data_IF_331440693764
#
_entry.id   IF_331440693764
#
_cell.length_a   1.000
_cell.length_b   1.000
_cell.length_c   1.000
_cell.angle_alpha   90.00
_cell.angle_beta   90.00
_cell.angle_gamma   90.00
#
_symmetry.space_group_name_H-M   'P 1'
#
loop_
_entity.id
_entity.type
_entity.pdbx_description
1 polymer ?
#
# COMPACT_ATOMS: atom_id res chain seq x y z
N UNK A 1 15.97 6.81 -4.23
CA UNK A 1 14.53 6.39 -4.07
C UNK A 1 14.93 4.83 -4.36
N UNK A 2 15.27 3.80 -4.83
CA UNK A 2 14.83 1.99 -4.84
C UNK A 2 15.11 1.72 -3.57
N UNK A 3 16.24 2.31 -2.92
CA UNK A 3 17.10 1.84 -1.85
C UNK A 3 15.83 1.65 -0.52
N UNK A 4 15.00 3.12 -0.68
CA UNK A 4 14.53 3.77 0.42
C UNK A 4 13.17 3.10 0.19
N UNK A 5 12.40 2.52 -1.03
CA UNK A 5 11.32 1.94 -1.24
C UNK A 5 11.51 0.73 -0.67
N UNK A 6 12.78 -0.21 -0.63
CA UNK A 6 13.43 -1.65 -0.55
C UNK A 6 13.39 -1.13 0.86
N UNK A 7 13.80 -0.58 1.80
CA UNK A 7 14.27 -0.43 3.04
C UNK A 7 12.82 -0.24 3.80
N UNK A 8 11.68 0.60 3.37
CA UNK A 8 10.35 0.98 3.78
C UNK A 8 9.58 -0.15 3.39
N UNK A 9 9.50 -0.98 2.73
CA UNK A 9 8.82 -2.42 2.61
C UNK A 9 9.26 -3.31 3.51
N UNK A 10 10.84 -4.08 3.74
CA UNK A 10 11.04 -4.59 4.23
C UNK A 10 10.97 -4.12 6.18
N UNK A 11 11.12 -2.78 6.31
CA UNK A 11 10.29 -2.32 7.80
C UNK A 11 9.01 -2.42 7.54
N UNK A 12 8.00 -2.70 6.89
CA UNK A 12 7.07 -2.88 7.22
C UNK A 12 6.65 -4.33 6.83
N UNK A 13 7.18 -5.37 6.78
CA UNK A 13 6.71 -6.29 6.98
C UNK A 13 7.66 -6.93 7.82
N UNK A 14 8.61 -6.55 8.22
CA UNK A 14 9.62 -7.15 9.60
C UNK A 14 8.87 -6.32 11.24
N UNK A 15 8.39 -4.93 11.17
CA UNK A 15 7.86 -4.25 12.04
C UNK A 15 6.87 -2.96 11.60
N UNK A 16 5.75 -3.59 11.59
CA UNK A 16 4.64 -2.94 11.03
C UNK A 16 4.42 -1.54 11.87
N UNK A 17 4.14 -2.12 12.99
CA UNK A 17 3.81 -1.10 14.23
C UNK A 17 4.85 0.01 14.38
N UNK A 18 6.03 -0.15 14.10
CA UNK A 18 7.44 1.30 14.22
C UNK A 18 6.92 1.89 13.13
N UNK A 19 7.47 0.84 12.16
CA UNK A 19 7.02 1.43 10.29
C UNK A 19 5.76 2.53 10.42
N UNK A 20 4.62 2.79 10.82
CA UNK A 20 2.95 3.37 11.09
C UNK A 20 3.69 4.13 12.09
N UNK A 21 3.77 4.38 12.96
CA UNK A 21 4.70 5.51 13.97
C UNK A 21 5.69 6.34 13.02
N UNK A 22 6.82 5.61 12.76
CA UNK A 22 7.63 6.63 11.31
C UNK A 22 6.79 7.39 10.67
N UNK A 23 6.02 6.44 9.78
CA UNK A 23 5.17 7.16 8.98
C UNK A 23 4.05 8.27 9.10
N UNK A 24 3.14 8.08 10.28
CA UNK A 24 2.58 9.12 11.01
C UNK A 24 3.68 10.47 11.05
N UNK A 25 4.98 10.63 12.35
CA UNK A 25 5.72 11.39 12.89
C UNK A 25 6.21 12.01 11.30
N UNK A 26 6.69 11.27 9.87
CA UNK A 26 6.60 12.10 9.11
C UNK A 26 5.49 12.82 8.40
N UNK A 27 4.03 12.85 8.47
CA UNK A 27 2.78 13.00 8.29
C UNK A 27 3.01 14.55 8.80
N UNK A 28 2.91 14.43 10.43
CA UNK A 28 2.66 15.16 11.24
C UNK A 28 3.61 16.39 10.92
N UNK A 29 5.17 16.27 10.75
CA UNK A 29 6.26 17.43 10.18
C UNK A 29 5.80 17.94 9.20
N UNK A 30 5.75 17.26 8.10
CA UNK A 30 5.16 17.66 6.79
C UNK A 30 3.90 18.24 7.11
N UNK A 31 3.00 18.53 7.84
CA UNK A 31 1.48 19.20 7.76
C UNK A 31 1.98 20.69 9.05
N UNK A 32 3.18 20.40 9.70
CA UNK A 32 2.91 21.28 10.89
C UNK A 32 4.18 22.22 9.62
N UNK A 33 5.33 22.21 8.81
CA UNK A 33 5.96 22.90 7.65
C UNK A 33 5.76 23.31 6.76
N UNK A 34 4.17 22.09 5.79
CA UNK A 34 3.59 22.57 5.30
C UNK A 34 2.41 23.35 4.77
N UNK A 35 1.64 22.95 5.61
CA UNK A 35 0.35 23.06 6.37
C UNK A 35 -0.35 21.91 5.45
N UNK A 36 -0.04 21.07 4.76
CA UNK A 36 -0.69 20.15 4.03
C UNK A 36 -0.05 18.59 3.76
N UNK A 37 -0.77 17.60 3.76
CA UNK A 37 0.05 16.69 3.84
C UNK A 37 0.62 16.68 2.52
N UNK A 38 2.19 15.69 2.43
CA UNK A 38 3.43 15.46 1.32
C UNK A 38 2.66 14.80 0.09
N UNK A 39 1.40 14.77 -0.25
CA UNK A 39 1.00 13.71 -1.04
C UNK A 39 1.37 13.40 -2.63
N UNK A 40 2.37 14.55 -3.26
CA UNK A 40 3.01 14.04 -4.44
C UNK A 40 4.10 13.48 -3.93
N UNK A 41 4.85 13.30 -2.84
CA UNK A 41 6.40 13.04 -2.75
C UNK A 41 5.67 11.89 -2.26
N UNK A 42 4.60 11.32 -1.88
CA UNK A 42 3.97 9.45 -1.61
C UNK A 42 3.95 9.00 -2.96
N UNK A 43 3.04 9.92 -3.95
CA UNK A 43 2.85 9.10 -5.58
C UNK A 43 4.28 9.02 -6.13
N UNK A 44 5.39 10.15 -5.80
CA UNK A 44 6.81 10.28 -6.57
C UNK A 44 7.32 9.15 -6.03
N UNK A 45 7.84 9.10 -4.67
CA UNK A 45 8.95 8.31 -4.50
C UNK A 45 8.48 6.92 -4.27
N UNK A 46 7.48 6.61 -3.74
CA UNK A 46 6.87 5.01 -3.35
C UNK A 46 6.23 4.79 -4.36
N UNK A 47 5.02 5.31 -4.75
CA UNK A 47 3.86 4.38 -5.19
C UNK A 47 3.82 3.89 -6.97
N UNK A 48 4.24 5.30 -7.23
CA UNK A 48 4.59 4.81 -8.73
C UNK A 48 5.99 4.49 -8.88
N UNK A 49 7.29 4.49 -8.19
CA UNK A 49 8.04 3.14 -8.80
C UNK A 49 7.51 1.94 -8.12
N UNK A 50 6.98 1.76 -7.71
CA UNK A 50 6.48 0.36 -6.95
C UNK A 50 5.40 -0.41 -8.09
N UNK A 51 4.52 0.51 -8.45
CA UNK A 51 3.82 -0.09 -9.58
C UNK A 51 4.77 -0.01 -10.96
N UNK A 52 5.50 0.35 -11.42
CA UNK A 52 6.85 0.12 -12.14
C UNK A 52 7.38 -1.27 -12.24
N UNK A 53 7.72 -1.28 -10.77
CA UNK A 53 8.73 -2.56 -10.63
C UNK A 53 7.62 -3.49 -10.66
N UNK A 54 6.63 -3.75 -10.16
CA UNK A 54 5.70 -4.69 -10.69
C UNK A 54 4.98 -4.92 -12.15
N UNK A 55 5.24 -4.09 -12.59
CA UNK A 55 4.83 -3.97 -14.07
C UNK A 55 5.83 -4.56 -15.06
N UNK A 56 6.81 -4.00 -14.48
CA UNK A 56 8.71 -4.69 -15.17
C UNK A 56 8.61 -6.26 -14.58
N UNK A 57 8.44 -6.98 -13.09
CA UNK A 57 8.21 -7.95 -13.35
C UNK A 57 7.06 -9.02 -13.88
N UNK A 58 5.76 -8.62 -14.14
CA UNK A 58 4.74 -8.51 -15.25
C UNK A 58 5.55 -9.05 -16.75
N UNK A 59 6.05 -8.01 -17.60
CA UNK A 59 6.46 -8.11 -18.38
C UNK A 59 7.59 -9.32 -18.18
N UNK A 60 8.38 -9.58 -17.76
CA UNK A 60 9.57 -10.26 -17.44
C UNK A 60 8.73 -11.87 -16.97
N UNK A 61 8.03 -12.07 -16.15
CA UNK A 61 7.25 -13.17 -15.74
C UNK A 61 6.62 -14.22 -16.81
N UNK A 62 6.54 -13.92 -17.97
CA UNK A 62 6.39 -14.61 -19.52
C UNK A 62 7.76 -15.33 -19.99
N UNK A 63 8.94 -14.70 -19.40
CA UNK A 63 10.43 -15.12 -19.83
C UNK A 63 10.53 -16.66 -18.72
N UNK A 64 10.04 -16.49 -17.53
CA UNK A 64 10.31 -17.67 -16.25
C UNK A 64 8.90 -19.11 -16.80
N UNK A 65 8.32 -18.46 -17.76
CA UNK A 65 6.91 -19.16 -17.51
C UNK A 65 6.99 -19.92 -19.15
N UNK A 66 7.25 -19.67 -20.12
CA UNK A 66 7.51 -20.07 -21.57
C UNK A 66 8.17 -19.56 -22.60
N UNK A 67 7.78 -20.16 -23.71
CA UNK A 67 9.02 -19.45 -24.58
C UNK A 67 8.71 -18.09 -24.84
N UNK A 68 9.96 -17.07 -24.70
CA UNK A 68 9.21 -15.53 -24.88
C UNK A 68 8.73 -15.24 -26.12
N UNK A 69 7.07 -14.78 -25.70
CA UNK A 69 6.56 -14.01 -26.81
C UNK A 69 6.15 -12.29 -26.04
N UNK A 70 6.66 -11.46 -27.34
CA UNK A 70 6.70 -9.87 -26.78
C UNK A 70 5.18 -9.33 -26.41
N UNK A 71 4.25 -9.96 -27.28
CA UNK A 71 2.66 -9.45 -27.53
C UNK A 71 2.48 -10.17 -26.03
N UNK A 72 2.46 -11.37 -25.88
CA UNK A 72 1.70 -11.58 -24.33
C UNK A 72 2.43 -11.42 -23.12
N UNK A 73 3.93 -10.97 -23.46
CA UNK A 73 5.00 -9.89 -22.24
C UNK A 73 4.20 -8.42 -22.00
N UNK A 74 4.16 -7.80 -23.22
CA UNK A 74 3.71 -6.39 -23.11
C UNK A 74 1.88 -6.31 -22.77
N UNK A 75 1.22 -7.31 -22.86
CA UNK A 75 -0.22 -7.88 -22.38
C UNK A 75 0.13 -8.15 -20.92
N UNK A 76 0.67 -8.93 -20.47
CA UNK A 76 0.49 -8.95 -19.31
C UNK A 76 1.15 -8.00 -18.01
N UNK A 77 1.93 -6.79 -18.71
CA UNK A 77 2.67 -5.83 -18.44
C UNK A 77 1.60 -4.70 -17.97
N UNK A 78 0.80 -4.40 -19.36
CA UNK A 78 -0.28 -3.13 -19.28
C UNK A 78 -1.95 -4.22 -18.49
N UNK A 79 -1.94 -4.99 -18.21
CA UNK A 79 -2.90 -5.60 -17.60
C UNK A 79 -2.88 -5.81 -15.91
N UNK A 80 -1.04 -5.92 -15.60
CA UNK A 80 -0.99 -5.76 -14.28
C UNK A 80 -0.86 -3.93 -13.78
N UNK A 81 -0.28 -3.15 -14.88
CA UNK A 81 -0.69 -1.65 -15.00
C UNK A 81 -1.47 -1.30 -14.28
N UNK A 82 -2.40 -1.67 -15.34
CA UNK A 82 -4.54 -0.76 -15.07
C UNK A 82 -4.87 -1.76 -14.06
N UNK A 83 -5.02 -2.64 -13.42
CA UNK A 83 -5.42 -3.62 -12.78
C UNK A 83 -4.67 -2.69 -11.38
N UNK A 84 -3.61 -2.59 -10.88
CA UNK A 84 -2.62 -2.54 -10.02
C UNK A 84 -3.52 -1.40 -9.50
N UNK A 85 -2.98 -0.30 -10.42
CA UNK A 85 -3.28 1.19 -10.59
C UNK A 85 -5.00 1.42 -10.73
N UNK A 86 -5.72 0.87 -11.25
CA UNK A 86 -6.81 1.24 -10.79
C UNK A 86 -8.00 0.57 -9.34
N UNK A 87 -6.76 -0.67 -9.17
CA UNK A 87 -7.26 -1.40 -7.62
C UNK A 87 -7.29 -0.25 -6.15
N UNK A 88 -5.81 0.19 -6.45
CA UNK A 88 -5.17 1.11 -5.63
C UNK A 88 -6.23 2.44 -5.96
N UNK A 89 -6.49 2.99 -6.47
CA UNK A 89 -7.54 4.49 -6.54
C UNK A 89 -8.89 3.56 -6.20
N UNK A 90 -9.48 2.49 -6.67
CA UNK A 90 -10.52 2.24 -6.42
C UNK A 90 -10.93 2.02 -4.74
N UNK A 91 -9.31 1.32 -4.26
CA UNK A 91 -9.68 0.75 -3.12
C UNK A 91 -9.88 2.05 -1.85
N UNK A 92 -8.79 3.10 -2.42
CA UNK A 92 -8.68 4.00 -1.44
C UNK A 92 -9.69 4.88 -1.93
N UNK A 93 -10.60 5.43 -2.92
CA UNK A 93 -11.85 5.32 -2.99
C UNK A 93 -13.01 4.99 -2.07
N UNK A 94 -13.11 4.21 -1.95
CA UNK A 94 -13.92 3.12 -1.37
C UNK A 94 -13.64 3.12 0.51
N UNK A 95 -12.28 3.01 0.73
CA UNK A 95 -11.89 3.44 1.93
C UNK A 95 -12.46 4.89 2.38
N UNK A 96 -12.20 6.03 1.74
CA UNK A 96 -12.47 7.04 2.07
C UNK A 96 -13.87 7.37 2.18
N UNK A 97 -15.01 6.74 1.41
CA UNK A 97 -16.11 6.58 1.60
C UNK A 97 -16.75 6.07 2.81
N UNK A 98 -15.98 4.53 3.10
CA UNK A 98 -16.19 3.93 4.32
C UNK A 98 -15.92 4.82 5.27
N UNK A 99 -14.52 5.27 6.08
CA UNK A 99 -14.40 6.51 6.29
C UNK A 99 -15.26 7.57 6.83
N UNK A 100 -16.16 8.21 6.36
CA UNK A 100 -17.15 9.02 6.63
C UNK A 100 -18.55 8.32 7.05
N UNK A 101 -18.51 6.80 6.18
CA UNK A 101 -19.99 6.82 6.34
C UNK A 101 -20.35 6.20 7.80
N UNK A 102 -18.79 5.21 8.01
CA UNK A 102 -18.82 4.08 9.37
C UNK A 102 -18.79 5.05 10.94
N UNK A 103 -17.31 5.69 10.27
CA UNK A 103 -16.66 7.13 11.42
C UNK A 103 -17.13 8.26 11.16
N UNK A 104 -17.68 8.38 10.63
CA UNK A 104 -18.52 9.97 10.82
C UNK A 104 -16.97 10.84 10.64
N UNK A 105 -16.37 10.64 10.36
CA UNK A 105 -15.20 11.80 10.11
C UNK A 105 -15.27 12.23 8.49
N UNK A 106 -14.80 13.06 8.36
CA UNK A 106 -14.34 14.35 6.98
C UNK A 106 -13.34 13.41 6.48
N UNK A 107 -13.82 13.36 4.92
CA UNK A 107 -13.73 12.89 3.89
C UNK A 107 -11.71 13.74 3.80
N UNK A 108 -11.16 12.33 3.52
CA UNK A 108 -9.47 13.02 3.59
C UNK A 108 -9.24 11.58 2.65
N UNK A 109 -9.16 11.63 0.97
CA UNK A 109 -8.59 10.58 0.13
C UNK A 109 -7.34 10.82 0.28
N UNK A 110 -6.76 11.87 0.29
CA UNK A 110 -5.21 11.59 0.50
C UNK A 110 -4.40 10.66 1.27
N UNK A 111 -5.43 11.02 2.94
CA UNK A 111 -4.71 9.68 4.07
C UNK A 111 -5.03 8.83 3.45
N UNK A 112 -6.14 8.33 3.00
CA UNK A 112 -6.75 7.44 2.50
C UNK A 112 -5.64 6.50 1.20
N UNK A 113 -5.54 7.00 0.10
CA UNK A 113 -4.44 6.64 -0.58
C UNK A 113 -3.08 6.30 -0.12
N UNK A 114 -2.61 7.35 0.89
CA UNK A 114 -1.45 6.87 1.44
C UNK A 114 -1.07 5.44 2.73
N UNK A 115 -2.56 5.63 3.27
CA UNK A 115 -3.04 4.34 3.94
C UNK A 115 -2.93 3.12 2.94
N UNK A 116 -3.56 2.72 1.91
CA UNK A 116 -4.15 1.82 1.50
C UNK A 116 -2.23 1.43 0.58
N UNK A 117 -2.09 2.67 -0.14
CA UNK A 117 -0.67 1.90 -0.72
C UNK A 117 0.70 1.53 0.41
N UNK A 118 0.81 2.01 1.56
CA UNK A 118 1.93 1.68 2.42
C UNK A 118 1.60 -0.13 2.87
N UNK A 119 0.07 -0.16 2.88
CA UNK A 119 -0.58 -1.47 3.70
C UNK A 119 -0.39 -2.59 2.40
N UNK A 120 -0.48 -2.01 0.74
CA UNK A 120 -0.44 -3.15 0.06
C UNK A 120 1.04 -3.48 -0.31
N UNK A 121 2.34 -3.15 0.73
CA UNK A 121 3.67 -3.41 0.40
C UNK A 121 3.84 -4.73 0.20
N UNK A 122 3.47 -5.89 1.22
CA UNK A 122 3.74 -6.78 1.20
C UNK A 122 2.80 -7.47 0.14
N UNK A 123 1.31 -6.88 -0.04
CA UNK A 123 1.23 -7.72 -1.61
C UNK A 123 1.76 -7.86 -2.65
N UNK A 124 1.81 -6.70 -3.44
CA UNK A 124 3.44 -6.22 -3.78
C UNK A 124 4.14 -6.78 -3.98
N UNK A 125 4.70 -6.86 -2.90
CA UNK A 125 6.26 -7.87 -2.63
C UNK A 125 5.93 -9.10 -3.14
N UNK A 126 5.13 -10.19 -2.39
CA UNK A 126 4.31 -11.47 -3.08
C UNK A 126 3.75 -11.23 -4.39
N UNK A 127 3.32 -10.37 -5.19
CA UNK A 127 3.00 -10.58 -6.28
C UNK A 127 4.51 -10.75 -7.44
N UNK A 128 5.08 -9.91 -7.06
CA UNK A 128 6.86 -9.75 -7.69
C UNK A 128 7.26 -10.85 -7.49
N UNK A 129 7.35 -11.61 -6.32
CA UNK A 129 8.33 -12.81 -5.99
C UNK A 129 7.74 -14.08 -6.57
N UNK A 130 5.77 -13.73 -6.64
CA UNK A 130 5.39 -15.09 -7.50
C UNK A 130 5.13 -14.91 -9.30
N UNK A 131 5.57 -13.81 -9.84
CA UNK A 131 5.30 -13.40 -10.93
C UNK A 131 7.29 -13.83 -11.50
N UNK A 132 8.23 -13.78 -10.91
CA UNK A 132 9.34 -13.84 -10.92
C UNK A 132 9.75 -15.26 -10.48
N UNK A 133 9.53 -15.87 -9.60
CA UNK A 133 9.97 -17.22 -9.12
C UNK A 133 8.57 -17.86 -8.86
N UNK A 134 7.75 -18.69 -9.65
CA UNK A 134 6.75 -19.34 -9.65
C UNK A 134 6.61 -20.59 -8.85
N UNK A 135 8.08 -21.04 -8.78
CA UNK A 135 8.06 -22.04 -7.40
C UNK A 135 7.56 -21.92 -6.44
N UNK A 136 8.25 -20.33 -6.21
CA UNK A 136 7.38 -19.93 -4.59
C UNK A 136 6.51 -19.85 -4.03
N UNK A 137 5.13 -20.12 -5.35
CA UNK A 137 3.77 -19.85 -5.08
C UNK A 137 3.24 -19.58 -3.14
N UNK A 138 3.46 -20.63 -2.69
CA UNK A 138 3.28 -21.18 -1.04
C UNK A 138 3.66 -19.91 -0.23
N UNK A 139 4.66 -19.32 -0.48
CA UNK A 139 4.62 -17.76 0.04
C UNK A 139 3.68 -16.94 -0.11
N UNK A 140 2.58 -17.21 -0.86
CA UNK A 140 1.50 -16.20 -1.38
C UNK A 140 0.90 -16.44 -0.09
N UNK A 141 0.69 -17.77 1.05
CA UNK A 141 0.12 -18.05 2.20
C UNK A 141 0.33 -16.44 3.31
N UNK A 142 1.14 -15.73 2.95
CA UNK A 142 1.38 -14.78 3.96
C UNK A 142 0.93 -13.49 3.69
N UNK A 143 0.42 -13.56 1.89
CA UNK A 143 -0.95 -12.58 2.07
C UNK A 143 -1.94 -12.44 3.04
N UNK A 144 -1.92 -13.22 4.29
CA UNK A 144 -3.00 -13.35 5.43
C UNK A 144 -2.38 -12.18 6.49
N UNK A 145 -0.97 -12.56 6.38
CA UNK A 145 0.03 -11.24 7.29
C UNK A 145 -0.97 -9.87 7.40
N UNK A 146 -0.74 -9.47 5.65
CA UNK A 146 -1.59 -7.64 4.96
C UNK A 146 -2.72 -7.54 6.33
N UNK A 147 -3.94 -8.28 6.86
CA UNK A 147 -4.51 -8.17 7.61
C UNK A 147 -3.69 -7.28 9.02
N UNK A 148 -3.20 -8.00 9.06
CA UNK A 148 -1.98 -7.29 10.85
C UNK A 148 -1.71 -6.08 10.38
N UNK A 149 -1.31 -5.99 9.21
CA UNK A 149 -0.49 -4.48 8.78
C UNK A 149 -1.60 -3.52 8.64
N UNK A 150 -2.51 -4.04 7.90
CA UNK A 150 -3.66 -3.00 7.84
C UNK A 150 -4.33 -2.60 9.62
N UNK A 151 -4.35 -3.81 10.39
CA UNK A 151 -4.86 -3.67 11.79
C UNK A 151 -3.71 -2.88 12.34
N UNK A 152 -2.51 -2.83 12.35
CA UNK A 152 -1.45 -2.19 12.88
C UNK A 152 -1.78 -0.24 12.10
N UNK A 153 -1.81 -0.15 11.17
CA UNK A 153 -1.60 0.75 10.39
C UNK A 153 -3.02 1.49 11.10
N UNK A 154 -4.44 0.83 11.08
CA UNK A 154 -5.94 1.64 11.41
C UNK A 154 -5.69 1.95 12.83
N UNK A 155 -4.94 1.31 14.03
CA UNK A 155 -4.56 2.12 14.66
C UNK A 155 -4.18 3.08 14.95
N UNK A 156 -2.61 3.36 14.37
CA UNK A 156 -1.77 4.50 14.70
C UNK A 156 -2.06 5.49 13.12
N UNK A 157 -1.83 5.24 11.76
CA UNK A 157 -1.81 5.96 11.49
C UNK A 157 -3.52 6.92 11.07
N UNK A 158 -4.19 5.70 11.26
CA UNK A 158 -5.80 6.03 10.87
C UNK A 158 -6.62 6.42 12.65
N UNK A 159 -5.57 6.81 13.49
CA UNK A 159 -6.87 6.93 14.86
C UNK A 159 -8.08 7.11 14.93
N UNK A 160 -9.03 6.10 14.89
CA UNK A 160 -10.56 5.83 15.47
C UNK A 160 -10.46 6.49 16.58
N UNK A 161 -11.05 7.69 16.97
CA UNK A 161 -10.82 8.45 18.39
C UNK A 161 -12.29 7.60 18.88
N UNK A 162 -12.49 6.71 20.37
CA UNK A 162 -13.50 6.10 20.47
C UNK A 162 -13.95 7.32 21.93
N UNK A 163 -13.58 8.35 21.57
CA UNK A 163 -13.91 9.33 22.64
C UNK A 163 -15.38 9.91 23.28
N UNK A 164 -16.10 8.89 22.35
CA UNK A 164 -17.33 8.96 22.88
C UNK A 164 -18.21 7.50 23.25
N UNK A 165 -17.28 6.88 24.36
CA UNK A 165 -17.66 5.76 25.17
C UNK A 165 -18.02 6.04 27.04
N UNK A 166 -17.72 7.31 26.74
CA UNK A 166 -17.85 7.87 28.77
C UNK A 166 -19.05 7.78 28.79
N UNK A 167 -20.13 6.36 29.16
CA UNK A 167 -20.80 6.62 29.76
C UNK A 167 -21.28 7.73 30.91
N UNK A 168 -21.80 8.48 30.98
CA UNK A 168 -22.29 9.30 32.25
C UNK A 168 -22.51 8.58 33.53
N UNK A 169 -21.38 9.07 34.58
CA UNK A 169 -21.72 8.05 35.32
C UNK A 169 -22.42 9.10 36.39
N UNK A 170 -23.53 8.76 36.21
CA UNK A 170 -24.49 9.46 37.30
C UNK A 170 -24.31 9.25 38.64
#
# INVERSE_FOLDING_TARGET
>A
MYKEIVKLVIMMISQPTKTWKMLQERREKDEQETGSIRYEAFQSDYLYPFIGILTVAAFFSVCTRQEFDIEQALKSAIVTFVSTFGGFYLASYLLNELWQGFFKKEKNLPLCQMFVGFSSALMFTLDIVWMLLPDFFFLYIFIVYTFYIVWEGSTVFMPVSYTHLTLPTT
#
